data_IF_594554962188
#
_entry.id   IF_594554962188
#
_cell.length_a   1.000
_cell.length_b   1.000
_cell.length_c   1.000
_cell.angle_alpha   90.00
_cell.angle_beta   90.00
_cell.angle_gamma   90.00
#
_symmetry.space_group_name_H-M   'P 1'
#
loop_
_entity.id
_entity.type
_entity.pdbx_description
1 polymer ?
#
# COMPACT_ATOMS: atom_id res chain seq x y z
N UNK A 1 -39.24 10.97 -43.70
CA UNK A 1 -37.40 11.46 -43.24
C UNK A 1 -38.01 10.60 -41.77
N UNK A 2 -37.12 9.53 -41.76
CA UNK A 2 -37.90 8.77 -39.94
C UNK A 2 -36.67 9.13 -39.07
N UNK A 3 -36.77 9.96 -37.95
CA UNK A 3 -36.09 9.99 -37.04
C UNK A 3 -35.73 9.12 -35.53
N UNK A 4 -34.41 9.03 -36.12
CA UNK A 4 -33.74 7.94 -35.05
C UNK A 4 -33.78 8.43 -33.83
N UNK A 5 -34.63 7.80 -33.20
CA UNK A 5 -34.60 8.22 -31.40
C UNK A 5 -33.25 7.52 -31.14
N UNK A 6 -31.84 8.13 -30.70
CA UNK A 6 -30.81 7.69 -30.12
C UNK A 6 -31.23 7.25 -28.54
N UNK A 7 -31.39 5.93 -28.08
CA UNK A 7 -31.57 5.28 -26.94
C UNK A 7 -30.92 6.11 -26.04
N UNK A 8 -30.98 6.53 -24.65
CA UNK A 8 -30.18 6.82 -23.29
C UNK A 8 -29.11 5.76 -23.36
N UNK A 9 -27.94 6.26 -23.18
CA UNK A 9 -26.67 5.83 -22.62
C UNK A 9 -26.81 5.50 -21.29
N UNK A 10 -27.61 4.15 -20.87
CA UNK A 10 -27.81 3.93 -19.19
C UNK A 10 -26.21 3.80 -18.55
N UNK A 11 -26.22 5.36 -17.79
CA UNK A 11 -24.65 5.46 -16.76
C UNK A 11 -25.54 3.75 -16.12
N UNK A 12 -24.14 3.30 -15.46
CA UNK A 12 -24.24 2.08 -14.54
C UNK A 12 -24.44 2.53 -13.69
N UNK A 13 -25.46 2.39 -12.71
CA UNK A 13 -25.65 2.02 -11.53
C UNK A 13 -25.12 1.17 -10.73
N UNK A 14 -23.98 2.62 -9.85
CA UNK A 14 -22.91 1.61 -9.14
C UNK A 14 -23.83 0.87 -7.68
N UNK A 15 -24.42 -0.09 -7.75
CA UNK A 15 -24.73 -0.59 -6.36
C UNK A 15 -23.81 -1.42 -5.96
N UNK A 16 -23.17 -1.33 -4.23
CA UNK A 16 -22.30 -1.81 -3.64
C UNK A 16 -22.15 -3.60 -3.84
N UNK A 17 -23.22 -4.07 -4.08
CA UNK A 17 -23.28 -5.35 -4.39
C UNK A 17 -22.38 -5.93 -5.67
N UNK A 18 -22.76 -5.53 -6.73
CA UNK A 18 -22.40 -5.04 -7.98
C UNK A 18 -21.21 -4.82 -7.99
N UNK A 19 -20.25 -3.86 -7.78
CA UNK A 19 -19.11 -3.30 -7.38
C UNK A 19 -18.25 -4.93 -6.57
N UNK A 20 -18.84 -5.71 -5.28
CA UNK A 20 -18.50 -6.40 -4.87
C UNK A 20 -18.33 -7.76 -6.06
N UNK A 21 -19.40 -7.93 -6.14
CA UNK A 21 -18.92 -8.75 -7.58
C UNK A 21 -18.16 -8.72 -8.32
N UNK A 22 -18.53 -7.64 -9.39
CA UNK A 22 -17.06 -6.84 -10.03
C UNK A 22 -15.58 -7.30 -9.44
N UNK A 23 -15.26 -6.78 -8.75
CA UNK A 23 -13.96 -7.02 -7.81
C UNK A 23 -13.28 -8.55 -7.47
N UNK A 24 -14.31 -8.81 -6.89
CA UNK A 24 -13.95 -10.83 -6.95
C UNK A 24 -14.05 -11.66 -7.95
N UNK A 25 -14.38 -11.23 -9.23
CA UNK A 25 -14.27 -12.06 -10.43
C UNK A 25 -13.27 -11.36 -10.80
N UNK A 26 -12.48 -10.18 -11.10
CA UNK A 26 -11.39 -9.31 -11.71
C UNK A 26 -9.95 -10.30 -11.07
N UNK A 27 -10.00 -10.15 -9.65
CA UNK A 27 -8.91 -10.78 -8.71
C UNK A 27 -9.50 -11.53 -7.55
N UNK A 28 -10.06 -12.67 -7.93
CA UNK A 28 -10.42 -12.99 -6.31
C UNK A 28 -9.56 -13.55 -5.19
N UNK A 29 -8.01 -13.46 -5.38
CA UNK A 29 -7.41 -13.90 -4.49
C UNK A 29 -6.89 -12.62 -3.01
N UNK A 30 -6.73 -11.51 -4.75
CA UNK A 30 -6.34 -10.16 -3.29
C UNK A 30 -7.43 -9.40 -2.75
N UNK A 31 -9.00 -9.91 -3.62
CA UNK A 31 -9.94 -9.63 -2.48
C UNK A 31 -10.22 -10.38 -1.59
N UNK A 32 -10.20 -11.71 -1.74
CA UNK A 32 -10.67 -12.55 -0.48
C UNK A 32 -9.47 -12.24 0.49
N UNK A 33 -8.01 -12.44 0.16
CA UNK A 33 -7.19 -12.13 1.26
C UNK A 33 -7.52 -10.58 1.72
N UNK A 34 -7.59 -9.50 1.52
CA UNK A 34 -8.01 -8.30 1.31
C UNK A 34 -8.70 -8.52 2.55
N UNK A 35 -10.08 -9.09 2.27
CA UNK A 35 -11.37 -9.33 3.03
C UNK A 35 -11.08 -9.65 4.59
N UNK A 36 -10.05 -10.87 4.41
CA UNK A 36 -10.07 -12.31 5.40
C UNK A 36 -9.09 -10.98 6.57
N UNK A 37 -7.96 -10.58 6.27
CA UNK A 37 -7.18 -9.03 6.71
C UNK A 37 -8.35 -7.92 7.48
N UNK A 38 -9.18 -7.60 6.83
CA UNK A 38 -10.28 -6.45 7.60
C UNK A 38 -10.81 -7.57 8.10
N UNK A 39 -11.06 -8.57 8.39
CA UNK A 39 -12.28 -9.09 9.23
C UNK A 39 -11.00 -9.86 10.77
N UNK A 40 -9.95 -10.11 10.68
CA UNK A 40 -9.06 -10.16 11.61
C UNK A 40 -8.50 -9.23 12.06
N UNK A 41 -9.01 -8.30 11.67
CA UNK A 41 -8.45 -6.96 12.34
C UNK A 41 -9.52 -7.19 13.55
N UNK A 42 -10.93 -7.52 13.67
CA UNK A 42 -11.77 -7.14 14.67
C UNK A 42 -11.18 -7.89 15.98
N UNK A 43 -10.44 -10.25 15.84
CA UNK A 43 -9.47 -10.42 17.12
C UNK A 43 -8.68 -9.78 17.50
N UNK A 44 -7.57 -9.16 16.51
CA UNK A 44 -6.51 -8.77 16.77
C UNK A 44 -7.04 -7.30 17.77
N UNK A 45 -7.98 -6.70 17.20
CA UNK A 45 -8.35 -5.51 18.11
C UNK A 45 -9.07 -5.59 19.58
N UNK A 46 -9.67 -6.95 19.58
CA UNK A 46 -10.31 -7.85 20.83
C UNK A 46 -8.36 -8.01 21.66
N UNK A 47 -7.70 -8.29 21.29
CA UNK A 47 -6.43 -8.97 21.77
C UNK A 47 -5.67 -7.55 22.36
N UNK A 48 -5.73 -6.16 21.33
CA UNK A 48 -5.35 -5.14 22.30
C UNK A 48 -6.15 -4.39 23.27
N UNK A 49 -7.45 -4.57 23.23
CA UNK A 49 -8.28 -4.38 24.12
C UNK A 49 -8.06 -4.85 26.07
N UNK A 50 -7.68 -6.74 25.28
CA UNK A 50 -7.81 -7.46 26.79
C UNK A 50 -6.35 -7.84 27.12
N UNK A 51 -5.41 -7.72 26.24
CA UNK A 51 -3.80 -7.55 26.23
C UNK A 51 -3.00 -6.36 27.20
N UNK A 52 -3.19 -6.27 28.16
CA UNK A 52 -2.53 -4.81 28.66
C UNK A 52 -1.07 -4.87 28.29
N UNK A 53 -0.35 -5.64 28.01
CA UNK A 53 1.17 -5.92 27.71
C UNK A 53 1.63 -4.77 26.65
N UNK A 54 2.73 -4.23 27.15
CA UNK A 54 3.16 -3.31 26.21
C UNK A 54 4.70 -3.69 25.48
N UNK A 55 5.47 -2.87 24.39
CA UNK A 55 6.90 -3.72 23.81
C UNK A 55 6.84 -2.52 23.83
N UNK A 56 7.96 -1.30 23.97
CA UNK A 56 9.01 -0.77 23.23
C UNK A 56 8.05 0.70 24.11
N UNK A 57 6.77 0.55 24.90
CA UNK A 57 6.12 1.59 25.27
C UNK A 57 5.20 1.99 24.48
N UNK A 58 4.58 1.08 23.36
CA UNK A 58 3.31 0.93 22.47
C UNK A 58 2.62 -0.83 23.11
N UNK A 59 1.35 -0.52 22.81
CA UNK A 59 0.14 -1.73 23.02
C UNK A 59 1.09 -2.74 22.15
N UNK A 60 0.90 -4.36 22.33
CA UNK A 60 1.77 -4.99 21.44
C UNK A 60 0.53 -5.55 20.51
N UNK A 61 -0.30 -5.06 20.85
CA UNK A 61 -0.98 -5.83 19.62
C UNK A 61 -1.75 -4.46 18.25
N UNK A 62 -0.96 -3.27 18.03
CA UNK A 62 -0.91 -2.10 17.47
C UNK A 62 -0.52 -2.19 15.90
N UNK A 63 0.64 -3.06 16.35
CA UNK A 63 1.68 -3.38 15.02
C UNK A 63 0.68 -4.36 14.19
N UNK A 64 0.33 -5.29 14.45
CA UNK A 64 -0.56 -6.14 14.15
C UNK A 64 -1.71 -5.60 13.47
N UNK A 65 -2.31 -4.73 14.33
CA UNK A 65 -3.79 -3.84 13.26
C UNK A 65 -3.04 -3.55 12.15
N UNK A 66 -1.86 -2.05 12.19
CA UNK A 66 -1.75 -1.40 11.15
C UNK A 66 -1.27 -2.26 9.66
N UNK A 67 -0.42 -3.71 10.34
CA UNK A 67 -0.35 -4.41 9.17
C UNK A 67 -1.25 -4.83 8.49
N UNK A 68 -2.46 -5.25 9.36
CA UNK A 68 -3.71 -5.89 8.61
C UNK A 68 -4.47 -4.54 8.02
N UNK A 69 -4.93 -4.11 8.79
CA UNK A 69 -5.24 -2.58 7.95
C UNK A 69 -4.46 -1.94 6.38
N UNK A 70 -3.42 -1.79 6.69
CA UNK A 70 -2.60 -1.39 5.43
C UNK A 70 -2.51 -2.60 4.79
N UNK A 71 -2.01 -3.65 4.18
CA UNK A 71 -2.34 -4.92 3.88
C UNK A 71 -3.57 -5.02 3.26
N UNK A 72 -4.78 -5.29 3.84
CA UNK A 72 -6.09 -5.11 3.59
C UNK A 72 -6.11 -4.20 2.27
N UNK A 73 -6.10 -2.93 2.64
CA UNK A 73 -6.09 -1.83 1.88
C UNK A 73 -5.34 -1.82 0.54
N UNK A 74 -4.03 -2.47 1.11
CA UNK A 74 -3.37 -2.65 -0.67
C UNK A 74 -4.26 -3.23 -1.14
N UNK A 75 -4.67 -4.79 -0.66
CA UNK A 75 -4.56 -5.79 -1.75
C UNK A 75 -6.09 -5.45 -2.24
N UNK A 76 -6.95 -4.84 -1.18
CA UNK A 76 -8.05 -4.28 -2.12
C UNK A 76 -8.51 -3.39 -3.22
N UNK A 77 -7.21 -2.39 -3.10
CA UNK A 77 -6.89 -1.47 -4.09
C UNK A 77 -6.55 -2.54 -5.44
N UNK A 78 -5.26 -3.63 -5.22
CA UNK A 78 -5.41 -4.03 -6.58
C UNK A 78 -6.30 -4.86 -6.85
N UNK A 79 -7.21 -5.40 -5.96
CA UNK A 79 -8.01 -5.91 -6.46
C UNK A 79 -9.02 -5.38 -7.35
N UNK A 80 -9.24 -3.53 -6.87
CA UNK A 80 -9.94 -2.81 -7.59
C UNK A 80 -9.05 -2.05 -9.12
N UNK A 81 -8.09 -2.41 -8.91
CA UNK A 81 -7.58 -1.82 -10.25
C UNK A 81 -6.89 -3.51 -11.37
N UNK A 82 -7.73 -4.52 -10.58
CA UNK A 82 -7.24 -5.42 -11.32
C UNK A 82 -8.68 -5.77 -12.92
N UNK A 83 -9.41 -4.42 -12.46
CA UNK A 83 -10.80 -4.46 -13.98
C UNK A 83 -9.99 -3.80 -14.93
N UNK A 84 -8.94 -3.21 -15.03
CA UNK A 84 -8.22 -2.55 -16.19
C UNK A 84 -7.30 -3.51 -16.62
N UNK A 85 -6.80 -5.03 -16.07
CA UNK A 85 -6.37 -6.04 -16.57
C UNK A 85 -6.48 -6.91 -17.99
N UNK A 86 -5.36 -7.40 -18.78
CA UNK A 86 -6.46 -7.95 -19.79
C UNK A 86 -6.82 -9.03 -19.54
N UNK A 87 -8.46 -9.06 -20.12
CA UNK A 87 -9.39 -9.87 -19.87
C UNK A 87 -8.61 -11.60 -20.26
N UNK A 88 -8.96 -12.66 -19.02
CA UNK A 88 -8.40 -13.61 -18.48
C UNK A 88 -7.56 -13.87 -17.69
N UNK A 89 -6.90 -12.56 -17.66
CA UNK A 89 -5.82 -12.48 -16.84
C UNK A 89 -5.66 -13.57 -15.26
N UNK A 90 -6.80 -13.77 -14.78
CA UNK A 90 -6.93 -14.37 -13.11
C UNK A 90 -6.66 -15.75 -13.75
N UNK A 91 -6.72 -16.24 -14.83
CA UNK A 91 -7.25 -17.14 -15.38
C UNK A 91 -5.94 -17.78 -15.39
N UNK A 92 -4.68 -17.49 -15.78
CA UNK A 92 -3.83 -17.85 -16.41
C UNK A 92 -2.79 -18.51 -15.53
N UNK A 93 -2.31 -19.57 -15.77
CA UNK A 93 -1.58 -20.41 -14.68
C UNK A 93 -0.53 -19.27 -13.79
N UNK A 94 0.34 -18.73 -14.75
CA UNK A 94 1.57 -18.16 -14.28
C UNK A 94 1.16 -17.16 -13.31
N UNK A 95 0.05 -16.37 -13.25
CA UNK A 95 -0.42 -15.00 -12.75
C UNK A 95 -1.30 -15.81 -11.50
N UNK A 96 -1.84 -17.03 -11.33
CA UNK A 96 -2.47 -17.58 -10.35
C UNK A 96 -1.36 -18.50 -9.36
N UNK A 97 -0.39 -18.73 -10.06
CA UNK A 97 1.12 -18.93 -9.16
C UNK A 97 1.62 -18.06 -8.61
N UNK A 98 1.52 -16.70 -9.03
CA UNK A 98 2.00 -15.31 -8.83
C UNK A 98 1.20 -14.73 -7.76
N UNK A 99 -0.04 -14.94 -7.68
CA UNK A 99 -0.72 -13.72 -7.08
C UNK A 99 -0.96 -15.01 -5.72
N UNK A 100 -1.37 -16.33 -5.77
CA UNK A 100 -0.86 -17.07 -4.48
C UNK A 100 0.22 -16.79 -3.83
N UNK A 101 1.39 -16.87 -4.66
CA UNK A 101 2.67 -16.50 -3.46
C UNK A 101 2.68 -14.96 -2.97
N UNK A 102 1.86 -14.27 -3.60
CA UNK A 102 2.61 -12.75 -3.28
C UNK A 102 0.83 -12.97 -1.90
N UNK A 103 -0.31 -13.46 -1.84
CA UNK A 103 -1.01 -13.84 -0.56
C UNK A 103 0.16 -14.53 0.22
N UNK A 104 0.77 -15.70 0.07
CA UNK A 104 1.48 -16.70 1.04
C UNK A 104 2.96 -15.87 1.70
N UNK A 105 3.18 -14.69 1.05
CA UNK A 105 4.27 -13.78 1.53
C UNK A 105 3.41 -12.89 2.72
N UNK A 106 1.92 -12.54 2.46
CA UNK A 106 1.58 -11.58 3.29
C UNK A 106 0.68 -12.31 4.33
N UNK A 107 0.67 -13.74 4.49
CA UNK A 107 0.07 -14.83 5.35
C UNK A 107 1.46 -15.16 6.51
N UNK A 108 2.58 -15.22 5.46
CA UNK A 108 3.80 -15.28 6.75
C UNK A 108 4.29 -14.44 7.35
N UNK A 109 4.01 -13.06 6.60
CA UNK A 109 4.29 -11.84 7.88
C UNK A 109 3.45 -11.25 8.84
N UNK A 110 2.08 -11.86 8.32
CA UNK A 110 0.94 -11.44 9.39
C UNK A 110 1.48 -12.07 10.47
N UNK A 111 1.18 -13.82 10.50
CA UNK A 111 1.73 -14.82 10.83
C UNK A 111 3.38 -14.76 11.93
N UNK A 112 4.24 -14.21 11.42
CA UNK A 112 5.28 -13.69 12.15
C UNK A 112 4.96 -12.32 13.08
N UNK A 113 4.62 -11.42 12.62
CA UNK A 113 4.21 -10.10 13.25
C UNK A 113 3.45 -10.50 14.48
N UNK A 114 2.21 -11.60 14.07
CA UNK A 114 0.99 -11.53 15.31
C UNK A 114 1.84 -12.34 16.01
N UNK A 115 2.94 -13.06 15.93
CA UNK A 115 3.30 -14.06 16.83
C UNK A 115 4.22 -13.62 17.51
N UNK A 116 5.25 -12.29 17.10
CA UNK A 116 5.85 -11.75 17.56
C UNK A 116 5.36 -10.86 18.90
N UNK A 117 4.35 -10.47 18.70
CA UNK A 117 2.82 -9.81 19.32
C UNK A 117 2.86 -10.63 20.61
N UNK A 118 2.68 -11.68 20.53
CA UNK A 118 1.57 -12.43 21.02
C UNK A 118 2.92 -13.15 22.77
N UNK A 119 4.29 -13.41 21.91
CA UNK A 119 5.39 -13.42 22.51
C UNK A 119 5.95 -11.88 23.31
N UNK A 120 5.97 -11.12 22.96
CA UNK A 120 6.35 -9.42 23.46
C UNK A 120 7.73 -9.59 22.79
N UNK A 121 7.76 -10.01 21.76
CA UNK A 121 9.36 -9.97 20.91
C UNK A 121 9.30 -8.45 19.98
N UNK A 122 10.39 -8.06 19.64
CA UNK A 122 10.02 -7.46 18.33
C UNK A 122 10.19 -8.64 17.20
N UNK A 123 9.28 -8.29 16.11
CA UNK A 123 9.55 -8.78 14.54
C UNK A 123 10.85 -8.68 13.88
N UNK A 124 10.55 -7.42 13.11
CA UNK A 124 11.87 -6.84 12.74
C UNK A 124 12.48 -6.07 13.54
N UNK A 125 13.96 -6.12 13.17
CA UNK A 125 15.25 -5.94 14.11
C UNK A 125 15.56 -6.56 15.28
N UNK A 126 14.66 -7.82 15.25
CA UNK A 126 14.96 -8.90 16.21
C UNK A 126 16.68 -9.82 16.45
N UNK A 127 17.35 -9.11 17.00
CA UNK A 127 19.05 -9.71 16.80
C UNK A 127 18.82 -11.33 17.13
N UNK A 128 17.87 -12.11 17.81
CA UNK A 128 18.17 -13.44 17.92
C UNK A 128 18.01 -13.95 16.54
N UNK A 129 19.61 -15.29 16.76
CA UNK A 129 19.29 -16.15 15.11
C UNK A 129 18.00 -16.21 14.61
N UNK A 130 16.99 -16.72 15.13
CA UNK A 130 15.41 -16.53 14.50
C UNK A 130 15.59 -15.72 13.92
N UNK A 131 15.12 -15.02 14.62
CA UNK A 131 14.38 -13.28 14.42
C UNK A 131 15.48 -12.52 13.09
N UNK A 132 16.25 -13.00 13.26
CA UNK A 132 17.40 -12.98 11.73
C UNK A 132 17.39 -13.35 10.66
N UNK A 133 16.42 -14.81 10.39
CA UNK A 133 16.08 -15.38 10.16
C UNK A 133 14.78 -15.66 9.13
N UNK A 134 13.95 -14.92 10.26
CA UNK A 134 12.60 -14.52 9.35
C UNK A 134 12.21 -13.64 8.80
N UNK A 135 13.36 -12.26 9.28
CA UNK A 135 13.49 -11.16 8.95
C UNK A 135 14.51 -11.12 7.47
N UNK A 136 14.58 -12.35 7.21
CA UNK A 136 15.29 -12.22 5.74
C UNK A 136 14.20 -12.65 4.74
N UNK A 137 13.28 -14.06 5.38
CA UNK A 137 12.17 -14.14 4.86
C UNK A 137 10.92 -12.94 4.36
N UNK A 138 11.05 -12.41 5.97
CA UNK A 138 10.56 -11.05 5.44
C UNK A 138 10.77 -10.00 4.36
N UNK A 139 11.73 -10.00 3.96
CA UNK A 139 12.53 -8.76 3.08
C UNK A 139 12.46 -9.29 1.67
N UNK A 140 12.15 -10.66 1.40
CA UNK A 140 11.96 -11.27 0.12
C UNK A 140 10.25 -11.32 0.10
N UNK A 141 9.91 -11.42 1.02
CA UNK A 141 8.26 -11.77 1.03
C UNK A 141 7.54 -10.06 0.87
N UNK A 142 8.23 -9.31 1.33
CA UNK A 142 8.15 -7.79 1.30
C UNK A 142 8.42 -7.11 -0.20
N UNK A 143 9.78 -7.92 -1.00
CA UNK A 143 10.00 -7.46 -2.32
C UNK A 143 8.90 -8.15 -2.97
N UNK A 144 8.36 -9.46 -3.34
CA UNK A 144 7.35 -10.66 -3.40
C UNK A 144 6.24 -9.87 -3.61
N UNK A 145 5.37 -9.12 -2.83
CA UNK A 145 4.18 -8.66 -2.75
C UNK A 145 3.95 -7.51 -3.01
N UNK A 146 5.08 -6.32 -3.22
CA UNK A 146 5.41 -4.92 -3.52
C UNK A 146 5.50 -5.36 -4.75
N UNK A 147 5.92 -6.19 -5.70
CA UNK A 147 5.68 -6.44 -7.33
C UNK A 147 4.87 -6.28 -7.64
N UNK A 148 3.68 -7.00 -7.08
CA UNK A 148 2.34 -6.83 -7.84
C UNK A 148 1.74 -5.25 -8.39
N UNK A 149 2.34 -4.33 -7.61
CA UNK A 149 2.25 -2.81 -8.21
C UNK A 149 2.80 -2.45 -9.52
N UNK A 150 3.88 -2.66 -10.29
CA UNK A 150 4.71 -2.43 -11.11
C UNK A 150 4.07 -3.88 -12.12
N UNK A 151 3.91 -4.62 -11.71
CA UNK A 151 3.08 -5.82 -12.45
C UNK A 151 1.96 -5.17 -12.89
N UNK A 152 0.88 -5.16 -12.06
CA UNK A 152 -0.30 -4.25 -12.90
C UNK A 152 0.02 -3.01 -13.51
N UNK A 153 0.82 -2.56 -13.06
CA UNK A 153 1.28 -1.44 -14.10
C UNK A 153 2.03 -1.71 -15.72
N UNK A 154 2.29 -2.22 -15.57
CA UNK A 154 2.97 -3.16 -16.71
C UNK A 154 1.37 -4.02 -17.55
N UNK A 155 0.86 -4.87 -17.07
CA UNK A 155 -0.29 -5.11 -17.82
C UNK A 155 -0.79 -4.33 -18.47
N UNK A 156 -1.48 -3.54 -17.43
CA UNK A 156 -2.56 -2.19 -17.91
C UNK A 156 -1.70 -1.23 -18.75
N UNK A 157 -0.86 -0.82 -18.92
CA UNK A 157 0.15 0.23 -19.62
C UNK A 157 -0.26 -1.00 -21.10
N UNK A 158 0.16 -2.36 -21.33
CA UNK A 158 -0.09 -2.79 -22.57
C UNK A 158 -1.30 -3.26 -22.94
N UNK A 159 -2.67 -2.93 -21.97
CA UNK A 159 -4.28 -3.39 -22.25
C UNK A 159 -4.67 -2.30 -23.44
N UNK A 160 -5.01 -2.49 -24.46
CA UNK A 160 -5.75 -0.99 -25.25
C UNK A 160 -7.32 -0.89 -25.26
N UNK A 161 -7.45 -1.92 -24.04
CA UNK A 161 -9.30 -2.13 -24.41
C UNK A 161 -9.60 -1.59 -22.67
N UNK A 162 -8.85 -0.81 -21.84
CA UNK A 162 -8.62 -0.47 -20.68
C UNK A 162 -10.06 0.00 -20.64
N UNK A 163 -10.46 0.97 -21.68
CA UNK A 163 -11.81 2.00 -21.30
C UNK A 163 -11.32 3.44 -20.88
N UNK A 164 -10.08 3.61 -20.13
CA UNK A 164 -10.21 4.37 -19.07
C UNK A 164 -9.64 5.76 -20.15
N UNK A 165 -9.99 7.35 -19.74
CA UNK A 165 -9.71 8.50 -20.00
C UNK A 165 -7.86 8.24 -20.04
N UNK A 166 -6.94 8.74 -21.10
CA UNK A 166 -5.45 8.82 -21.37
C UNK A 166 -5.13 8.81 -20.35
N UNK A 167 -5.34 10.69 -19.23
CA UNK A 167 -4.40 11.00 -18.73
C UNK A 167 -4.64 9.82 -17.19
N UNK A 168 -6.28 9.65 -16.51
CA UNK A 168 -6.16 8.77 -15.81
C UNK A 168 -5.64 6.82 -15.99
N UNK A 169 -5.41 6.52 -17.02
CA UNK A 169 -4.51 5.25 -17.64
C UNK A 169 -3.28 6.03 -17.27
N UNK A 170 -2.59 6.84 -17.56
CA UNK A 170 -1.11 7.68 -17.38
C UNK A 170 -0.94 7.59 -15.66
N UNK A 171 -1.86 8.33 -14.90
CA UNK A 171 -1.90 7.93 -13.68
C UNK A 171 -1.81 6.65 -13.01
N UNK A 172 -2.68 5.86 -13.54
CA UNK A 172 -2.61 4.61 -12.71
C UNK A 172 -1.40 3.92 -13.12
N UNK A 173 -0.89 3.82 -13.77
CA UNK A 173 0.35 3.22 -14.57
C UNK A 173 1.36 3.70 -13.31
N UNK A 174 1.51 5.09 -13.71
CA UNK A 174 2.83 6.08 -13.13
C UNK A 174 2.45 5.63 -11.90
N UNK A 175 1.39 5.40 -10.77
CA UNK A 175 1.89 5.84 -9.58
C UNK A 175 1.85 3.93 -9.16
N UNK A 176 1.45 3.08 -9.71
CA UNK A 176 1.93 1.53 -9.39
C UNK A 176 3.13 1.53 -9.80
N UNK A 177 3.80 1.83 -11.19
CA UNK A 177 5.16 1.88 -11.23
C UNK A 177 6.14 2.26 -10.37
N UNK A 178 5.71 3.50 -9.67
CA UNK A 178 6.87 4.16 -8.75
C UNK A 178 6.31 3.69 -7.57
N UNK A 179 5.37 2.85 -7.20
CA UNK A 179 5.41 2.29 -5.62
C UNK A 179 6.78 1.48 -5.07
N UNK A 180 6.79 0.44 -6.49
CA UNK A 180 8.10 -0.55 -5.54
C UNK A 180 9.32 0.33 -5.42
N UNK A 181 9.94 1.40 -6.36
CA UNK A 181 11.00 1.58 -6.27
C UNK A 181 11.24 2.45 -5.43
N UNK A 182 10.56 3.68 -5.25
CA UNK A 182 10.33 4.14 -4.12
C UNK A 182 10.04 3.56 -2.74
N UNK A 183 9.48 2.62 -2.74
CA UNK A 183 9.34 1.66 -1.40
C UNK A 183 10.71 0.93 -0.95
N UNK A 184 11.32 0.39 -2.00
CA UNK A 184 12.68 -0.26 -2.14
C UNK A 184 13.85 0.85 -1.79
N UNK A 185 13.73 2.05 -1.76
CA UNK A 185 14.79 3.34 -1.12
C UNK A 185 14.21 3.55 0.12
N UNK A 186 13.23 3.56 0.65
CA UNK A 186 12.96 4.07 1.93
C UNK A 186 13.10 2.79 2.70
N UNK A 187 12.25 1.34 2.55
CA UNK A 187 12.45 0.48 3.56
C UNK A 187 14.15 -0.21 3.18
N UNK A 188 14.59 0.13 2.23
CA UNK A 188 15.81 -0.62 2.25
C UNK A 188 17.28 -0.05 2.97
N UNK A 189 17.14 1.67 3.04
CA UNK A 189 17.43 1.99 4.29
C UNK A 189 17.16 1.70 5.62
N UNK A 190 16.37 1.90 5.92
CA UNK A 190 15.36 0.97 7.06
C UNK A 190 16.13 -0.24 7.49
N UNK A 191 15.96 -1.41 6.44
CA UNK A 191 16.68 -2.27 6.71
C UNK A 191 18.42 -2.45 6.91
N UNK A 192 18.83 -1.79 5.91
CA UNK A 192 20.40 -0.92 6.43
C UNK A 192 21.06 -0.34 7.95
N UNK A 193 19.82 0.26 8.04
CA UNK A 193 20.45 1.20 9.28
C UNK A 193 20.09 0.25 10.59
N UNK A 194 18.76 -0.79 10.32
CA UNK A 194 18.68 -1.91 11.45
C UNK A 194 17.31 -1.27 12.31
N UNK A 195 17.10 0.08 11.74
CA UNK A 195 15.79 1.18 12.60
C UNK A 195 15.21 1.82 11.18
N UNK A 196 14.21 3.04 12.19
CA UNK A 196 13.38 3.31 10.85
C UNK A 196 14.23 5.57 12.06
N UNK A 197 14.11 5.40 13.00
CA UNK A 197 14.60 7.16 13.28
C UNK A 197 16.04 7.21 13.75
N UNK A 198 16.08 8.48 12.92
CA UNK A 198 17.60 9.05 13.47
C UNK A 198 17.47 10.17 14.32
N UNK A 199 18.24 10.40 15.19
CA UNK A 199 18.13 11.44 16.26
C UNK A 199 16.75 11.00 16.97
N UNK A 200 16.02 12.21 17.71
CA UNK A 200 15.41 12.50 18.96
C UNK A 200 15.72 12.04 20.02
N UNK A 201 15.11 12.54 21.35
CA UNK A 201 15.34 11.62 22.48
C UNK A 201 14.44 10.50 22.86
N UNK A 202 13.07 10.11 21.92
CA UNK A 202 13.24 9.02 22.40
C UNK A 202 11.96 9.12 23.55
N UNK A 203 11.85 10.25 24.35
CA UNK A 203 10.81 9.82 24.78
C UNK A 203 9.82 10.09 24.81
N UNK A 204 8.85 8.91 25.92
CA UNK A 204 7.18 9.01 25.72
C UNK A 204 6.52 10.29 25.14
N UNK A 205 5.37 10.75 24.71
CA UNK A 205 4.84 12.06 23.86
C UNK A 205 5.35 12.35 22.69
N UNK A 206 6.65 11.65 22.18
CA UNK A 206 7.42 12.20 20.95
C UNK A 206 6.81 11.50 19.97
N UNK A 207 5.44 11.04 19.57
CA UNK A 207 5.54 10.50 18.36
C UNK A 207 3.74 11.20 17.81
N UNK A 208 3.96 10.74 16.66
CA UNK A 208 2.34 11.02 16.37
C UNK A 208 0.92 10.39 16.21
N UNK A 209 -0.02 10.85 16.90
CA UNK A 209 -1.11 9.59 17.06
C UNK A 209 -1.16 8.56 15.91
N UNK A 210 -1.67 7.47 16.23
CA UNK A 210 -1.80 6.02 15.27
C UNK A 210 -0.59 6.03 14.50
N UNK A 211 0.05 6.57 13.99
CA UNK A 211 1.00 6.86 13.06
C UNK A 211 2.40 6.19 13.62
N UNK A 212 2.41 6.70 14.98
CA UNK A 212 3.35 6.46 16.24
C UNK A 212 4.66 6.68 15.20
N UNK A 213 5.19 8.01 14.77
CA UNK A 213 6.24 8.58 13.60
C UNK A 213 6.37 9.51 14.90
N UNK A 214 8.38 9.62 14.41
CA UNK A 214 8.90 10.27 15.92
C UNK A 214 8.87 11.94 15.45
N UNK A 215 8.38 12.88 16.48
CA UNK A 215 8.22 14.31 16.64
C UNK A 215 9.23 15.62 16.30
N UNK A 216 10.46 14.63 17.49
CA UNK A 216 11.69 14.83 17.90
C UNK A 216 12.44 14.39 17.14
N UNK A 217 12.51 13.57 16.27
CA UNK A 217 13.65 13.05 15.39
C UNK A 217 13.22 12.92 14.17
N UNK A 218 14.25 12.39 12.97
CA UNK A 218 13.90 11.88 11.66
C UNK A 218 13.42 10.48 11.70
N UNK A 219 12.25 10.07 10.66
CA UNK A 219 11.41 8.90 10.88
C UNK A 219 10.95 8.47 9.35
N UNK A 220 12.04 7.75 9.30
CA UNK A 220 12.28 6.97 8.26
C UNK A 220 10.46 6.59 7.15
N UNK A 221 9.90 5.95 8.64
CA UNK A 221 8.45 5.25 8.23
C UNK A 221 7.41 6.47 7.11
N UNK A 222 7.86 7.90 7.89
CA UNK A 222 6.72 8.94 6.88
C UNK A 222 7.05 8.84 5.06
N UNK A 223 8.40 8.89 4.90
CA UNK A 223 8.76 8.62 3.64
C UNK A 223 8.30 7.27 2.91
N UNK A 224 8.51 6.29 3.74
CA UNK A 224 7.97 5.35 3.18
C UNK A 224 6.75 4.77 3.33
N UNK A 225 5.63 5.32 3.79
CA UNK A 225 3.95 5.43 3.71
C UNK A 225 3.99 6.20 2.64
N UNK A 226 4.57 7.36 2.10
CA UNK A 226 3.95 8.09 1.07
C UNK A 226 4.91 7.51 -0.28
N UNK A 227 5.70 6.70 0.16
CA UNK A 227 6.33 5.83 -1.23
C UNK A 227 5.58 4.54 -1.62
N UNK A 228 4.94 4.07 -0.44
CA UNK A 228 3.80 3.07 -0.83
C UNK A 228 3.20 3.57 -1.25
N UNK A 229 2.07 4.58 -0.48
CA UNK A 229 0.92 5.13 -1.13
C UNK A 229 0.46 5.96 -2.42
N UNK A 230 1.95 5.67 -3.48
CA UNK A 230 1.98 6.27 -4.68
C UNK A 230 1.39 5.91 -5.66
N UNK A 231 0.54 4.81 -5.44
CA UNK A 231 -0.58 3.80 -6.22
C UNK A 231 -1.52 4.29 -6.13
N UNK A 232 -1.92 5.44 -4.71
CA UNK A 232 -3.74 5.94 -4.01
C UNK A 232 -2.87 7.32 -4.51
N UNK A 233 -2.36 7.89 -4.04
CA UNK A 233 -2.42 9.65 -4.59
C UNK A 233 -2.31 10.08 -6.19
N UNK A 234 -1.41 9.25 -6.90
CA UNK A 234 -1.29 9.70 -8.43
C UNK A 234 -2.54 8.64 -9.00
N UNK A 235 -3.03 8.37 -9.12
CA UNK A 235 -4.07 7.91 -9.40
C UNK A 235 -5.77 8.36 -9.23
N UNK A 236 -5.44 9.28 -7.50
CA UNK A 236 -6.60 10.07 -7.32
C UNK A 236 -6.60 11.22 -8.18
N UNK A 237 -5.15 11.79 -7.68
CA UNK A 237 -4.78 13.30 -8.84
C UNK A 237 -4.99 13.03 -10.24
N UNK A 238 -4.98 11.72 -10.96
CA UNK A 238 -5.43 11.65 -12.52
C UNK A 238 -6.88 11.50 -12.21
N UNK A 239 -8.13 11.26 -11.54
CA UNK A 239 -9.31 11.25 -11.73
C UNK A 239 -9.91 13.12 -11.62
N UNK A 240 -9.18 13.67 -10.57
CA UNK A 240 -9.61 14.99 -10.26
C UNK A 240 -9.46 15.32 -11.57
N UNK A 241 -7.64 15.15 -12.39
CA UNK A 241 -7.19 15.83 -13.54
C UNK A 241 -8.10 15.72 -14.51
N UNK A 242 -8.56 14.50 -15.03
CA UNK A 242 -9.79 14.39 -16.06
C UNK A 242 -11.10 15.27 -15.51
N UNK A 243 -11.01 15.50 -14.61
CA UNK A 243 -12.67 16.12 -14.14
C UNK A 243 -12.07 17.97 -14.47
N UNK A 244 -10.77 18.02 -14.24
CA UNK A 244 -10.79 19.71 -14.31
C UNK A 244 -10.10 20.15 -15.77
N UNK A 245 -9.18 19.07 -16.34
CA UNK A 245 -8.41 19.75 -17.68
C UNK A 245 -9.09 18.42 -18.56
N UNK A 246 -9.50 17.62 -18.71
CA UNK A 246 -10.29 16.96 -19.68
C UNK A 246 -9.20 15.35 -19.58
N UNK A 247 -9.81 14.66 -20.36
CA UNK A 247 -9.47 13.25 -20.71
C UNK A 247 -8.17 12.89 -21.39
N UNK A 248 -7.89 13.52 -22.41
CA UNK A 248 -6.86 13.57 -22.74
C UNK A 248 -5.43 14.37 -21.96
N UNK A 249 -5.68 15.42 -21.36
CA UNK A 249 -4.54 16.33 -21.00
C UNK A 249 -3.58 15.61 -19.93
N UNK A 250 -2.39 15.01 -20.21
CA UNK A 250 -1.72 14.39 -19.54
C UNK A 250 -1.11 14.65 -18.35
N UNK A 251 -0.74 16.52 -18.92
CA UNK A 251 1.03 17.64 -18.41
C UNK A 251 0.43 17.57 -17.05
N UNK A 252 -0.64 17.66 -16.46
CA UNK A 252 -0.99 17.96 -15.11
C UNK A 252 -0.11 16.63 -14.38
N UNK A 253 -1.01 15.57 -14.36
CA UNK A 253 -0.21 14.16 -13.69
C UNK A 253 1.35 14.03 -13.93
N UNK A 254 2.07 14.24 -15.10
CA UNK A 254 3.17 14.02 -15.17
C UNK A 254 3.61 14.99 -14.14
N UNK A 255 3.30 16.61 -14.42
CA UNK A 255 4.07 17.07 -12.99
C UNK A 255 3.49 17.09 -11.87
N UNK A 256 2.33 16.12 -11.40
CA UNK A 256 2.22 16.08 -10.16
C UNK A 256 3.22 14.64 -9.44
N UNK A 257 3.48 13.71 -10.84
CA UNK A 257 3.77 12.47 -10.82
C UNK A 257 5.30 12.61 -10.26
N UNK A 258 5.80 13.91 -10.90
CA UNK A 258 6.98 14.26 -10.41
C UNK A 258 7.43 14.78 -9.22
N UNK A 259 6.35 15.94 -8.64
CA UNK A 259 6.39 16.73 -7.84
C UNK A 259 5.92 15.04 -6.15
N UNK A 260 5.31 14.34 -6.48
CA UNK A 260 5.04 13.49 -5.47
C UNK A 260 6.58 12.52 -5.40
N UNK A 261 7.46 12.35 -6.42
CA UNK A 261 8.47 11.75 -6.20
C UNK A 261 9.73 13.16 -5.81
N UNK A 262 9.66 14.06 -6.11
CA UNK A 262 10.06 15.04 -4.96
C UNK A 262 9.95 15.20 -3.87
N UNK A 263 8.54 15.09 -3.34
CA UNK A 263 8.36 14.94 -2.07
C UNK A 263 8.25 14.01 -1.43
N UNK A 264 8.47 12.66 -1.86
CA UNK A 264 9.02 11.57 -1.16
C UNK A 264 10.47 11.29 -0.97
N UNK A 265 11.65 12.09 -2.09
CA UNK A 265 12.61 12.15 -1.88
C UNK A 265 13.58 13.18 -0.70
N UNK A 266 12.30 14.41 -0.68
CA UNK A 266 12.69 15.47 0.49
C UNK A 266 12.20 14.63 1.98
N UNK A 267 11.20 14.28 2.04
CA UNK A 267 10.83 13.80 3.36
C UNK A 267 11.23 12.67 3.69
N UNK A 268 12.27 11.49 2.82
CA UNK A 268 13.12 10.75 3.15
C UNK A 268 14.74 11.25 3.31
N UNK A 269 15.05 12.74 2.60
CA UNK A 269 16.02 13.40 3.14
C UNK A 269 16.18 14.48 4.50
N UNK A 270 14.74 14.26 4.63
CA UNK A 270 14.64 15.19 6.01
C UNK A 270 15.11 14.26 7.19
N UNK A 271 14.38 12.82 7.16
CA UNK A 271 14.42 11.89 8.17
C UNK A 271 15.72 11.66 8.15
N UNK A 272 16.87 11.80 7.09
CA UNK A 272 18.14 11.39 7.49
C UNK A 272 18.74 12.35 8.03
N UNK A 273 18.40 13.28 7.44
CA UNK A 273 18.80 14.57 8.54
C UNK A 273 19.06 14.65 10.03
N UNK A 274 17.57 13.98 10.06
CA UNK A 274 17.06 14.04 12.24
C UNK A 274 15.98 15.02 12.04
N UNK A 275 15.70 15.63 11.14
CA UNK A 275 14.39 16.66 10.79
C UNK A 275 13.24 15.17 10.97
N UNK A 276 12.65 16.15 12.26
CA UNK A 276 10.56 15.71 11.89
C UNK A 276 9.84 16.03 10.66
N UNK A 277 9.19 15.10 11.18
CA UNK A 277 8.14 15.51 9.89
C UNK A 277 7.36 16.66 10.54
N UNK A 278 6.57 18.04 10.01
CA UNK A 278 6.12 18.52 10.27
C UNK A 278 5.99 19.13 11.68
N UNK A 279 6.77 19.50 12.30
CA UNK A 279 7.37 19.92 13.90
C UNK A 279 6.41 20.57 14.71
N UNK A 280 5.92 21.44 13.90
CA UNK A 280 5.23 22.21 14.37
C UNK A 280 3.13 21.83 14.55
N UNK A 281 2.88 20.56 14.32
CA UNK A 281 1.88 20.13 13.94
C UNK A 281 1.62 19.13 15.02
N UNK A 282 0.89 19.92 16.47
CA UNK A 282 0.82 19.07 17.35
C UNK A 282 0.13 19.52 18.95
#
# INVERSE_FOLDING_TARGET
MTAIVAAPVRQPSFGAVRLRSSLRQHEPRFFEAGILLALLAAPTLFAAFVDGRSFQGEDNWIKPLKFEVALSVYLLTLAFYARWLPRGTAQRRWYRIYSASVVAAIAFEMVWICGAAALGTASHFNPSPEGEIFYSFAGIGALLLTSATPVYAWLIARNPTTGLAPALKEALVTGLALTLPLTLLTAGMMSQMGAHGVGGSGVAGGTFPVMGWLRDGGDLRVAHFFATHAMHFIPAFGLASVALWGPAVRLPVRLFALGYIAFVVWVFAEALAGRAFLPGVG
#
